data_IF_603563320432
#
_entry.id   IF_603563320432
#
_cell.length_a   1.000
_cell.length_b   1.000
_cell.length_c   1.000
_cell.angle_alpha   90.00
_cell.angle_beta   90.00
_cell.angle_gamma   90.00
#
_symmetry.space_group_name_H-M   'P 1'
#
loop_
_entity.id
_entity.type
_entity.pdbx_description
1 polymer ?
#
# COMPACT_ATOMS: atom_id res chain seq x y z
N UNK A 1 -3.03 -9.56 -4.91
CA UNK A 1 -4.10 -8.95 -6.70
C UNK A 1 -3.43 -7.47 -6.85
N UNK A 2 -3.67 -7.44 -7.92
CA UNK A 2 -2.37 -6.16 -8.40
C UNK A 2 -3.57 -5.11 -8.62
N UNK A 3 -3.69 -3.90 -8.56
CA UNK A 3 -4.85 -2.90 -8.83
C UNK A 3 -4.03 -1.89 -9.95
N UNK A 4 -3.15 -2.30 -10.91
CA UNK A 4 -2.73 -1.41 -11.50
C UNK A 4 -3.53 -1.11 -12.62
N UNK A 5 -4.67 -1.52 -13.12
CA UNK A 5 -5.99 -1.30 -13.94
C UNK A 5 -6.55 -0.24 -13.45
N UNK A 6 -7.09 -0.81 -12.01
CA UNK A 6 -8.05 0.42 -11.38
C UNK A 6 -7.15 1.80 -11.27
N UNK A 7 -5.71 1.56 -10.96
CA UNK A 7 -4.90 3.04 -10.84
C UNK A 7 -5.03 3.85 -12.14
N UNK A 8 -4.35 2.90 -13.38
CA UNK A 8 -4.76 3.37 -14.68
C UNK A 8 -6.18 4.21 -14.97
N UNK A 9 -7.21 3.28 -14.79
CA UNK A 9 -8.55 4.00 -15.11
C UNK A 9 -8.55 5.56 -14.10
N UNK A 10 -8.19 5.31 -13.38
CA UNK A 10 -8.41 6.52 -12.19
C UNK A 10 -8.11 7.98 -12.94
N UNK A 11 -6.24 7.86 -12.97
CA UNK A 11 -5.44 8.59 -13.63
C UNK A 11 -6.00 8.99 -14.92
N UNK A 12 -6.28 8.06 -16.00
CA UNK A 12 -7.10 8.67 -17.33
C UNK A 12 -8.15 9.36 -17.11
N UNK A 13 -8.85 9.21 -16.14
CA UNK A 13 -10.51 10.07 -15.36
C UNK A 13 -9.34 11.46 -14.78
N UNK A 14 -8.73 12.02 -14.48
CA UNK A 14 -8.11 13.20 -13.97
C UNK A 14 -7.09 13.81 -15.09
N UNK A 15 -6.44 12.81 -16.37
CA UNK A 15 -6.03 13.28 -17.21
C UNK A 15 -7.06 13.75 -18.80
N UNK A 16 -8.00 13.22 -18.14
CA UNK A 16 -9.10 13.88 -19.37
C UNK A 16 -10.10 14.80 -19.06
N UNK A 17 -10.12 15.25 -17.33
CA UNK A 17 -10.90 16.27 -17.01
C UNK A 17 -11.93 15.39 -16.35
N UNK A 18 -12.68 14.31 -16.36
CA UNK A 18 -13.41 13.65 -15.62
C UNK A 18 -13.80 13.71 -14.20
N UNK A 19 -12.34 13.85 -13.96
CA UNK A 19 -12.00 13.65 -12.22
C UNK A 19 -10.90 14.65 -11.81
N UNK A 20 -11.36 15.56 -10.83
CA UNK A 20 -10.25 16.70 -10.16
C UNK A 20 -9.34 16.06 -9.55
N UNK A 21 -8.27 16.65 -9.58
CA UNK A 21 -6.83 16.28 -8.99
C UNK A 21 -7.50 16.57 -7.56
N UNK A 22 -8.26 17.01 -6.86
CA UNK A 22 -8.72 17.28 -5.28
C UNK A 22 -9.42 15.73 -5.13
N UNK A 23 -9.95 15.34 -5.96
CA UNK A 23 -11.13 14.00 -5.60
C UNK A 23 -9.65 12.58 -5.95
N UNK A 24 -8.43 12.59 -6.32
CA UNK A 24 -7.87 11.74 -6.33
C UNK A 24 -6.24 12.29 -4.99
N UNK A 25 -6.18 13.41 -4.88
CA UNK A 25 -4.99 13.50 -3.86
C UNK A 25 -5.70 14.31 -2.95
N UNK A 26 -6.01 13.05 -2.12
CA UNK A 26 -7.05 13.00 -0.49
C UNK A 26 -6.30 12.54 0.13
N UNK A 27 -5.02 11.74 0.20
CA UNK A 27 -4.20 11.40 1.51
C UNK A 27 -4.73 11.64 2.90
N UNK A 28 -4.87 10.86 3.69
CA UNK A 28 -5.85 11.32 4.97
C UNK A 28 -4.22 11.92 5.60
N UNK A 29 -4.43 12.49 6.77
CA UNK A 29 -2.82 12.96 7.67
C UNK A 29 -2.30 11.91 8.28
N UNK A 30 -2.63 10.68 8.75
CA UNK A 30 -2.35 9.29 9.01
C UNK A 30 -1.47 8.86 7.97
N UNK A 31 -2.22 8.59 7.14
CA UNK A 31 -1.58 7.96 6.15
C UNK A 31 -0.16 8.79 4.94
N UNK A 32 -0.11 10.16 5.68
CA UNK A 32 0.73 11.12 4.80
C UNK A 32 2.01 10.37 6.05
N UNK A 33 1.52 10.71 7.82
CA UNK A 33 2.24 10.79 8.53
C UNK A 33 3.19 9.12 8.81
N UNK A 34 2.67 7.83 8.27
CA UNK A 34 2.71 6.58 7.72
C UNK A 34 3.93 6.56 6.39
N UNK A 35 3.42 7.33 5.55
CA UNK A 35 4.51 7.43 4.20
C UNK A 35 6.01 7.98 5.07
N UNK A 36 5.54 9.11 6.04
CA UNK A 36 7.48 9.45 6.21
C UNK A 36 8.18 8.96 7.46
N UNK A 37 7.70 8.11 8.19
CA UNK A 37 8.37 7.23 9.27
C UNK A 37 8.09 5.54 8.54
N UNK A 38 7.30 4.87 7.74
CA UNK A 38 7.62 3.96 7.51
C UNK A 38 7.26 3.48 5.83
N UNK A 39 7.43 4.79 5.52
CA UNK A 39 7.61 4.58 3.83
C UNK A 39 8.87 4.01 3.17
N UNK A 40 8.39 3.44 2.51
CA UNK A 40 9.59 2.92 1.35
C UNK A 40 9.42 4.12 0.10
N UNK A 41 10.60 4.59 0.00
CA UNK A 41 10.75 5.57 -1.41
C UNK A 41 11.00 4.78 -2.49
N UNK A 42 10.52 5.36 -3.29
CA UNK A 42 10.23 4.57 -4.74
C UNK A 42 10.92 5.75 -5.98
N UNK A 43 11.38 5.23 -6.92
CA UNK A 43 11.78 6.02 -8.01
C UNK A 43 10.91 6.05 -9.34
N UNK A 44 9.21 5.77 -9.07
CA UNK A 44 7.49 6.20 -9.70
C UNK A 44 7.52 7.57 -9.23
N UNK A 45 7.74 8.20 -10.34
CA UNK A 45 7.19 9.62 -10.24
C UNK A 45 5.54 9.66 -9.91
N UNK A 46 4.95 10.61 -9.46
CA UNK A 46 3.58 10.60 -9.19
C UNK A 46 2.61 10.92 -10.57
N UNK A 47 1.72 10.30 -10.28
CA UNK A 47 1.12 10.20 -12.26
C UNK A 47 0.36 11.46 -12.15
N UNK A 48 -0.01 11.87 -10.96
CA UNK A 48 -0.64 13.23 -10.68
C UNK A 48 -0.11 14.44 -11.32
N UNK A 49 0.91 14.66 -9.54
CA UNK A 49 1.33 15.97 -9.85
C UNK A 49 2.86 16.28 -10.75
N UNK A 50 3.36 14.90 -11.09
CA UNK A 50 4.42 14.78 -11.79
C UNK A 50 5.79 15.19 -11.58
N UNK A 51 5.70 15.80 -10.03
CA UNK A 51 6.97 16.59 -9.32
C UNK A 51 7.60 15.64 -8.25
N UNK A 52 7.05 14.68 -7.76
CA UNK A 52 7.58 14.00 -6.71
C UNK A 52 7.32 12.19 -6.96
N UNK A 53 8.42 11.53 -6.43
CA UNK A 53 8.82 10.52 -6.32
C UNK A 53 7.50 9.87 -5.21
N UNK A 54 6.15 8.63 -5.72
CA UNK A 54 5.65 8.35 -4.43
C UNK A 54 6.53 7.41 -3.64
N UNK A 55 6.32 7.05 -2.83
CA UNK A 55 6.39 6.39 -1.61
C UNK A 55 5.78 5.03 -1.43
N UNK A 56 5.84 4.05 -0.97
CA UNK A 56 5.13 2.76 -0.62
C UNK A 56 4.92 2.63 0.53
N UNK A 57 3.65 2.23 1.11
CA UNK A 57 3.09 2.20 2.71
C UNK A 57 2.66 0.97 3.20
N UNK A 58 2.92 0.46 3.56
CA UNK A 58 2.86 -1.41 3.75
C UNK A 58 1.85 -1.43 5.08
N UNK A 59 0.72 -1.75 4.79
CA UNK A 59 -0.45 -2.12 6.08
C UNK A 59 -0.42 -3.81 6.11
N UNK A 60 -0.39 -3.89 7.45
CA UNK A 60 -1.11 -5.31 7.56
C UNK A 60 -2.40 -5.27 8.34
N UNK A 61 -3.59 -6.59 8.04
CA UNK A 61 -4.09 -6.97 8.43
C UNK A 61 -4.85 -8.34 8.62
N UNK A 62 -5.36 -8.46 9.64
CA UNK A 62 -6.24 -10.17 10.14
C UNK A 62 -6.01 -10.34 11.55
N UNK A 63 -7.16 -11.25 12.13
CA UNK A 63 -7.00 -11.46 13.49
C UNK A 63 -5.86 -11.99 13.99
N UNK A 64 -5.01 -12.67 13.57
CA UNK A 64 -3.97 -13.42 13.98
C UNK A 64 -2.86 -11.90 14.64
N UNK A 65 -3.12 -11.08 13.89
CA UNK A 65 -2.17 -9.95 14.45
C UNK A 65 -2.28 -8.88 15.49
N UNK A 66 -3.82 -9.18 16.09
CA UNK A 66 -4.37 -8.89 17.25
C UNK A 66 -3.79 -6.98 16.93
N UNK A 67 -3.00 -6.61 17.88
CA UNK A 67 -3.31 -4.89 17.94
C UNK A 67 -1.97 -4.29 16.74
N UNK A 68 -1.01 -5.03 16.32
CA UNK A 68 -0.95 -4.89 14.69
C UNK A 68 -1.85 -4.72 13.81
N UNK A 69 -2.89 -5.12 13.63
CA UNK A 69 -3.90 -5.08 12.51
C UNK A 69 -4.27 -3.35 12.13
N UNK A 70 -4.14 -3.30 10.93
CA UNK A 70 -4.43 -1.76 10.21
C UNK A 70 -3.19 -0.70 10.96
N UNK A 71 -2.01 -1.47 11.21
CA UNK A 71 -0.69 -0.71 11.36
C UNK A 71 0.09 -0.73 10.34
N UNK A 72 0.66 0.47 9.40
CA UNK A 72 2.03 0.50 8.83
C UNK A 72 3.07 -0.53 9.03
N UNK A 73 3.82 -0.99 8.38
CA UNK A 73 4.96 -1.73 9.02
C UNK A 73 6.04 -1.56 8.07
N UNK A 74 7.38 -1.62 8.52
CA UNK A 74 8.42 -1.63 7.06
C UNK A 74 8.56 -2.76 7.00
N UNK A 75 9.38 -2.91 5.95
CA UNK A 75 9.60 -4.54 5.20
C UNK A 75 10.57 -4.91 5.92
N UNK A 76 11.76 -4.78 6.89
CA UNK A 76 12.56 -5.39 7.67
C UNK A 76 11.02 -6.23 9.01
N UNK A 77 10.09 -5.69 9.38
CA UNK A 77 9.37 -5.98 10.59
C UNK A 77 7.91 -6.75 9.68
N UNK A 78 8.26 -6.57 8.40
CA UNK A 78 7.08 -7.23 7.85
C UNK A 78 7.45 -8.90 7.30
N UNK A 79 9.03 -9.34 7.25
CA UNK A 79 9.89 -10.34 7.16
C UNK A 79 9.67 -11.06 8.77
N UNK A 80 10.20 -10.30 9.15
CA UNK A 80 9.81 -10.91 10.82
C UNK A 80 8.24 -11.34 11.20
N UNK A 81 6.95 -10.58 10.39
CA UNK A 81 5.65 -10.81 11.11
C UNK A 81 5.86 -12.34 10.25
N UNK A 82 5.92 -12.41 9.11
CA UNK A 82 5.71 -13.33 7.78
C UNK A 82 6.29 -15.19 8.72
N UNK A 83 7.28 -14.85 9.36
CA UNK A 83 7.91 -15.86 10.26
C UNK A 83 6.47 -16.38 11.72
N UNK A 84 6.25 -15.42 11.53
CA UNK A 84 5.70 -15.76 13.53
C UNK A 84 4.69 -15.91 13.58
N UNK A 85 3.51 -15.74 12.46
CA UNK A 85 2.10 -15.22 12.31
C UNK A 85 1.80 -15.98 11.74
N UNK A 86 0.54 -16.90 11.83
CA UNK A 86 -0.46 -17.90 10.45
C UNK A 86 -0.70 -16.48 9.67
N UNK A 87 -1.38 -16.66 8.45
CA UNK A 87 -1.92 -16.18 7.33
C UNK A 87 -2.35 -14.96 7.89
N UNK A 88 -1.60 -13.64 7.56
CA UNK A 88 -2.40 -12.28 7.18
C UNK A 88 -2.43 -11.31 6.00
N UNK A 89 -3.15 -10.81 5.98
CA UNK A 89 -3.18 -9.87 4.70
C UNK A 89 -2.26 -8.55 4.47
N UNK A 90 -1.71 -8.48 3.38
CA UNK A 90 -0.83 -7.04 3.22
C UNK A 90 -1.63 -6.31 2.00
N UNK A 91 -1.28 -4.81 2.24
CA UNK A 91 -1.72 -3.86 1.34
C UNK A 91 -1.04 -2.87 1.15
N UNK A 92 -0.30 -2.66 -0.02
CA UNK A 92 0.72 -1.80 -0.32
C UNK A 92 0.01 -0.32 -1.07
N UNK A 93 0.01 0.86 -0.42
CA UNK A 93 -0.28 2.14 -0.94
C UNK A 93 0.42 2.86 -1.42
N UNK A 94 0.62 3.51 -2.89
CA UNK A 94 1.51 4.46 -2.67
C UNK A 94 0.55 5.90 -2.43
N UNK A 95 2.10 6.71 -2.22
CA UNK A 95 1.64 8.02 -1.78
C UNK A 95 2.64 9.07 -1.93
N UNK A 96 1.91 10.76 -3.03
CA UNK A 96 2.82 11.49 -3.06
C UNK A 96 2.64 12.47 -1.42
N UNK A 97 3.62 12.34 -1.61
CA UNK A 97 4.09 13.15 0.10
C UNK A 97 3.22 14.83 -0.70
N UNK A 98 3.90 14.92 -2.08
CA UNK A 98 3.80 16.65 -2.02
C UNK A 98 2.28 16.89 -2.42
N UNK A 99 1.72 16.37 -3.10
CA UNK A 99 0.27 16.54 -3.44
C UNK A 99 -0.83 15.81 -3.21
N UNK A 100 -0.38 14.68 -2.11
CA UNK A 100 -1.76 13.69 -1.28
C UNK A 100 -2.03 13.01 -2.38
N UNK A 101 -1.34 12.40 -3.69
CA UNK A 101 -1.92 11.16 -4.18
C UNK A 101 -2.00 9.98 -3.69
N UNK A 102 -2.90 8.98 -3.58
CA UNK A 102 -2.86 7.68 -2.93
C UNK A 102 -3.78 6.93 -3.78
N UNK A 103 -3.03 5.52 -4.09
CA UNK A 103 -3.88 4.69 -4.87
C UNK A 103 -3.21 3.19 -4.14
N UNK A 104 -4.16 2.44 -3.78
CA UNK A 104 -3.82 0.91 -3.46
C UNK A 104 -2.93 0.39 -4.88
N UNK A 105 -2.04 -0.09 -4.55
CA UNK A 105 -1.25 -0.60 -5.71
C UNK A 105 -1.21 -2.26 -5.82
N UNK A 106 -0.94 -2.69 -5.10
CA UNK A 106 -1.32 -4.46 -4.63
C UNK A 106 -1.60 -4.96 -3.42
N UNK A 107 -2.16 -6.33 -3.49
CA UNK A 107 -2.31 -7.12 -2.01
C UNK A 107 -1.98 -8.01 -2.20
N UNK A 108 -1.33 -9.10 -0.95
CA UNK A 108 -1.07 -10.27 -1.01
C UNK A 108 -1.63 -10.68 0.67
N UNK A 109 -1.35 -11.82 0.50
CA UNK A 109 -1.14 -13.36 1.59
C UNK A 109 0.12 -13.23 2.06
N UNK A 110 0.64 -12.87 2.92
CA UNK A 110 1.91 -13.49 3.86
C UNK A 110 1.44 -14.31 5.48
N UNK A 111 2.95 -14.74 6.11
CA UNK A 111 2.26 -15.76 6.99
C UNK A 111 2.98 -16.72 6.73
N UNK A 112 3.01 -18.20 8.01
CA UNK A 112 3.73 -19.24 8.07
C UNK A 112 2.99 -20.12 7.32
N UNK A 113 1.29 -19.66 7.51
CA UNK A 113 0.33 -20.81 7.41
C UNK A 113 0.62 -22.09 8.09
N UNK A 114 -0.67 -22.80 8.18
CA UNK A 114 -0.86 -24.44 8.26
C UNK A 114 0.50 -25.19 7.77
N UNK A 115 1.07 -26.19 7.63
CA UNK A 115 1.56 -27.18 7.06
C UNK A 115 1.39 -27.45 5.93
N UNK A 116 0.11 -28.16 6.28
CA UNK A 116 -1.02 -28.69 5.32
C UNK A 116 -1.05 -28.03 3.94
N UNK A 117 -1.50 -26.38 4.14
CA UNK A 117 -1.65 -26.07 3.06
C UNK A 117 -0.64 -25.47 1.84
N UNK A 118 0.35 -25.29 2.65
CA UNK A 118 2.16 -25.34 2.06
C UNK A 118 2.84 -26.63 1.51
N UNK A 119 1.84 -27.74 2.06
CA UNK A 119 2.42 -29.21 1.61
C UNK A 119 1.41 -29.45 0.27
N UNK A 120 0.44 -29.09 0.32
CA UNK A 120 -0.29 -28.86 -1.03
C UNK A 120 0.28 -28.51 -2.27
N UNK A 121 1.07 -27.54 -2.08
CA UNK A 121 1.93 -27.11 -2.93
C UNK A 121 2.77 -27.77 -4.32
#
# INVERSE_FOLDING_TARGET
>A
MDYGLAKRAVVRSVRSGRASRGDVCDAQPYLLRAARHFGEPTERLCPVCERENVTNVTYVYGDVLGRHAGQAKVMSELVTMAHDYDEFRVYVVEVCQGCSWNHLTVSYILGNGPPDLVGQA
#
